data_IF_971700400946
#
_entry.id   IF_971700400946
#
_cell.length_a   1.000
_cell.length_b   1.000
_cell.length_c   1.000
_cell.angle_alpha   90.00
_cell.angle_beta   90.00
_cell.angle_gamma   90.00
#
_symmetry.space_group_name_H-M   'P 1'
#
loop_
_entity.id
_entity.type
_entity.pdbx_description
1 polymer ?
#
# COMPACT_ATOMS: atom_id res chain seq x y z
N UNK A 1 18.34 22.46 -10.04
CA UNK A 1 18.46 22.16 -8.80
C UNK A 1 17.16 21.67 -8.22
N UNK A 2 16.51 20.43 -8.90
CA UNK A 2 15.58 19.87 -7.90
C UNK A 2 15.83 19.11 -6.64
N UNK A 3 15.23 19.27 -5.52
CA UNK A 3 16.11 18.80 -3.93
C UNK A 3 15.89 16.76 -3.95
N UNK A 4 16.39 16.96 -3.47
CA UNK A 4 17.45 15.24 -3.39
C UNK A 4 16.35 14.42 -2.89
N UNK A 5 15.19 14.99 -2.53
CA UNK A 5 14.17 14.35 -1.90
C UNK A 5 13.06 13.41 -2.15
N UNK A 6 13.05 13.85 -3.87
CA UNK A 6 12.04 12.99 -4.70
C UNK A 6 12.32 12.08 -6.13
N UNK A 7 13.73 11.62 -5.66
CA UNK A 7 14.18 10.37 -6.47
C UNK A 7 14.82 9.45 -5.97
N UNK A 8 14.48 8.81 -4.56
CA UNK A 8 14.98 7.72 -3.83
C UNK A 8 13.31 6.47 -3.46
N UNK A 9 12.38 7.02 -3.88
CA UNK A 9 11.57 5.72 -4.22
C UNK A 9 11.31 4.77 -5.00
N UNK A 10 12.05 5.06 -6.23
CA UNK A 10 11.73 4.22 -6.96
C UNK A 10 12.91 3.13 -7.51
N UNK A 11 13.31 2.56 -6.30
CA UNK A 11 14.43 1.32 -6.81
C UNK A 11 14.08 0.79 -4.99
N UNK A 12 13.92 0.64 -4.47
CA UNK A 12 13.45 -0.08 -3.06
C UNK A 12 13.08 -1.39 -3.16
N UNK A 13 13.78 -2.43 -3.16
CA UNK A 13 13.57 -3.80 -2.99
C UNK A 13 12.48 -4.24 -1.59
N UNK A 14 11.69 -5.38 -1.72
CA UNK A 14 10.84 -5.49 -0.45
C UNK A 14 10.83 -5.02 0.63
N UNK A 15 12.68 -5.46 1.25
CA UNK A 15 13.17 -5.12 2.41
C UNK A 15 13.26 -3.51 2.98
N UNK A 16 13.77 -2.52 1.25
CA UNK A 16 13.60 -1.07 1.51
C UNK A 16 12.27 -1.09 1.69
N UNK A 17 11.24 -1.01 1.26
CA UNK A 17 9.86 -0.63 1.51
C UNK A 17 9.38 -1.03 2.44
N UNK A 18 9.90 -2.76 3.39
CA UNK A 18 8.94 -2.44 4.91
C UNK A 18 9.96 -1.46 5.65
N UNK A 19 11.39 -1.28 5.28
CA UNK A 19 12.08 -0.14 6.16
C UNK A 19 11.51 1.11 5.94
N UNK A 20 11.15 1.68 4.88
CA UNK A 20 10.75 3.22 4.47
C UNK A 20 8.70 2.77 5.37
N UNK A 21 8.37 1.70 5.57
CA UNK A 21 7.04 1.52 6.01
C UNK A 21 6.77 1.33 7.48
N UNK A 22 8.02 0.96 7.75
CA UNK A 22 8.08 0.88 9.63
C UNK A 22 8.93 2.33 9.61
N UNK A 23 9.17 3.14 9.18
CA UNK A 23 9.89 4.96 9.30
C UNK A 23 8.49 5.23 9.01
N UNK A 24 7.56 5.18 8.79
CA UNK A 24 6.10 5.96 8.31
C UNK A 24 5.31 5.82 9.66
N UNK A 25 5.16 4.38 9.73
CA UNK A 25 4.66 4.11 10.94
C UNK A 25 4.80 4.96 12.30
N UNK A 26 6.60 4.45 12.82
CA UNK A 26 7.19 4.95 13.59
C UNK A 26 6.89 6.31 13.73
N UNK A 27 7.24 7.44 12.40
CA UNK A 27 7.04 9.01 12.80
C UNK A 27 5.37 8.70 12.76
N UNK A 28 3.91 7.71 12.62
CA UNK A 28 2.98 8.46 13.02
C UNK A 28 2.48 7.87 14.84
N UNK A 29 3.13 6.79 15.05
CA UNK A 29 3.29 6.38 16.18
C UNK A 29 4.16 7.52 17.62
N UNK A 30 5.36 8.17 16.80
CA UNK A 30 5.80 9.07 17.51
C UNK A 30 4.90 10.44 17.84
N UNK A 31 4.63 10.99 16.60
CA UNK A 31 3.14 12.04 16.55
C UNK A 31 2.64 12.04 17.72
N UNK A 32 1.66 10.81 17.48
CA UNK A 32 0.45 10.21 18.45
C UNK A 32 0.99 10.02 20.01
N UNK A 33 2.23 9.84 20.26
CA UNK A 33 2.79 10.35 21.43
C UNK A 33 2.96 11.32 22.22
N UNK A 34 3.82 12.48 21.47
CA UNK A 34 4.10 13.98 21.29
C UNK A 34 2.23 14.64 21.77
N UNK A 35 1.48 14.10 20.55
CA UNK A 35 0.37 14.40 21.24
C UNK A 35 -0.87 14.14 22.58
N UNK A 36 -0.04 13.00 23.00
CA UNK A 36 -0.46 12.53 24.01
C UNK A 36 0.06 13.36 25.45
N UNK A 37 1.11 13.16 25.02
CA UNK A 37 2.02 14.34 26.31
C UNK A 37 1.68 15.72 26.31
N UNK A 38 1.47 16.33 25.18
CA UNK A 38 0.90 18.06 24.95
C UNK A 38 -0.71 17.87 25.91
N UNK A 39 -1.09 16.50 25.82
CA UNK A 39 -2.68 17.09 26.57
C UNK A 39 -2.52 16.71 27.77
N UNK A 40 -1.24 15.81 27.81
CA UNK A 40 -1.47 15.44 29.42
C UNK A 40 -0.15 15.34 29.99
N UNK A 41 0.88 16.61 30.23
CA UNK A 41 2.19 16.44 30.60
C UNK A 41 2.75 15.72 31.54
N UNK A 42 1.92 14.98 32.36
CA UNK A 42 2.25 13.91 33.59
C UNK A 42 3.04 12.66 32.37
N UNK A 43 2.42 12.18 31.48
CA UNK A 43 3.07 11.63 30.64
C UNK A 43 4.04 11.56 29.86
N UNK A 44 5.00 12.47 29.97
CA UNK A 44 6.02 12.52 29.48
C UNK A 44 7.15 11.34 29.54
N UNK A 45 7.44 10.81 30.85
CA UNK A 45 8.32 9.66 30.88
C UNK A 45 7.64 8.19 29.87
N UNK A 46 6.43 8.42 29.91
CA UNK A 46 6.01 7.24 28.98
C UNK A 46 5.98 7.53 27.66
N UNK A 47 6.43 8.13 26.44
CA UNK A 47 5.93 8.66 25.43
C UNK A 47 6.97 7.41 24.48
N UNK A 48 8.06 7.23 24.97
CA UNK A 48 8.41 5.83 24.30
C UNK A 48 7.74 4.65 24.63
N UNK A 49 6.83 3.95 25.35
CA UNK A 49 5.90 2.75 25.71
C UNK A 49 4.55 3.45 24.80
N UNK A 50 4.14 4.83 24.63
CA UNK A 50 2.53 5.42 24.25
C UNK A 50 3.19 5.07 22.53
N UNK A 51 4.14 5.61 21.96
CA UNK A 51 4.60 5.26 20.47
C UNK A 51 4.70 3.85 20.41
N UNK A 52 5.34 2.89 21.05
CA UNK A 52 5.60 1.58 21.22
C UNK A 52 4.28 0.49 20.54
N UNK A 53 3.69 0.88 21.56
CA UNK A 53 1.99 0.59 22.00
C UNK A 53 1.08 0.91 20.53
N UNK A 54 1.38 2.11 19.93
CA UNK A 54 0.76 2.41 19.19
C UNK A 54 1.36 1.51 17.56
N UNK A 55 2.60 1.65 17.44
CA UNK A 55 3.27 0.12 16.80
C UNK A 55 2.85 -1.05 16.83
N UNK A 56 2.71 -1.64 18.11
CA UNK A 56 1.96 -2.96 18.23
C UNK A 56 0.71 -3.55 18.18
N UNK A 57 0.14 -2.27 18.35
CA UNK A 57 -1.57 -2.36 18.08
C UNK A 57 -1.74 -2.54 16.74
N UNK A 58 -1.38 -1.20 15.85
CA UNK A 58 -1.50 -1.24 14.84
C UNK A 58 -0.65 -2.96 13.62
N UNK A 59 0.16 -3.42 14.17
CA UNK A 59 0.62 -4.81 13.71
C UNK A 59 -0.02 -6.09 14.16
N UNK A 60 -0.72 -5.52 15.66
CA UNK A 60 -1.60 -6.75 16.39
C UNK A 60 -3.48 -6.67 15.48
N UNK A 61 -3.76 -5.46 14.87
CA UNK A 61 -4.68 -4.85 14.22
C UNK A 61 -4.78 -6.65 12.88
N UNK A 62 -3.79 -6.39 12.38
CA UNK A 62 -3.17 -7.05 11.67
C UNK A 62 -2.83 -8.28 11.21
N UNK A 63 -2.71 -8.95 12.25
CA UNK A 63 -2.28 -10.04 13.21
C UNK A 63 -3.05 -10.95 13.64
N UNK A 64 -4.33 -10.30 14.05
CA UNK A 64 -5.13 -11.21 14.59
C UNK A 64 -6.77 -11.06 14.66
N UNK A 65 -6.94 -10.27 13.58
CA UNK A 65 -8.52 -10.54 12.81
C UNK A 65 -8.04 -11.49 11.56
N UNK A 66 -8.59 -12.67 11.52
CA UNK A 66 -8.67 -13.35 10.75
C UNK A 66 -9.37 -12.71 9.20
N UNK A 67 -10.06 -11.79 9.69
CA UNK A 67 -11.27 -11.24 8.99
C UNK A 67 -10.93 -9.60 8.89
N UNK A 68 -10.94 -8.84 8.19
CA UNK A 68 -10.85 -7.22 7.60
C UNK A 68 -12.09 -6.83 7.14
N UNK A 69 -12.69 -5.58 7.37
CA UNK A 69 -13.01 -4.60 6.44
C UNK A 69 -12.90 -4.45 4.97
N UNK A 70 -13.13 -3.69 4.18
CA UNK A 70 -13.01 -3.34 3.20
C UNK A 70 -11.33 -1.89 3.41
N UNK A 71 -11.67 -1.27 4.51
CA UNK A 71 -11.24 0.09 4.62
C UNK A 71 -9.55 0.13 5.05
N UNK A 72 -9.81 -1.52 5.89
CA UNK A 72 -8.68 -1.73 6.40
C UNK A 72 -8.05 -2.75 5.03
N UNK A 73 -8.57 -3.45 4.11
CA UNK A 73 -7.88 -3.95 2.80
C UNK A 73 -7.03 -3.33 2.01
N UNK A 74 -8.17 -1.70 2.36
CA UNK A 74 -7.14 -0.86 1.21
C UNK A 74 -6.12 0.00 2.01
N UNK A 75 -5.99 -0.09 2.99
CA UNK A 75 -4.64 0.11 3.67
C UNK A 75 -3.58 -0.82 4.17
N UNK A 76 -4.02 -2.49 3.89
CA UNK A 76 -3.15 -3.13 3.73
C UNK A 76 -2.40 -3.10 2.68
N UNK A 77 -2.97 -2.95 1.45
CA UNK A 77 -2.84 -2.44 -0.11
C UNK A 77 -1.76 -1.35 -0.46
N UNK A 78 -2.23 -0.04 0.48
CA UNK A 78 -1.09 1.03 0.44
C UNK A 78 0.10 0.38 1.46
N UNK A 79 -0.02 -0.85 2.18
CA UNK A 79 0.84 -0.69 2.83
C UNK A 79 1.93 -2.21 2.32
N UNK A 80 1.60 -2.43 1.15
CA UNK A 80 2.27 -3.20 -0.10
C UNK A 80 1.67 -4.22 -0.17
N UNK A 81 1.19 -4.87 1.16
CA UNK A 81 0.51 -6.11 1.06
C UNK A 81 -0.36 -6.83 0.11
N UNK A 82 -0.53 -8.10 -0.81
CA UNK A 82 -1.56 -8.48 -1.25
C UNK A 82 -2.72 -8.61 -0.32
N UNK A 83 -3.81 -8.46 -0.79
CA UNK A 83 -5.02 -9.06 0.16
C UNK A 83 -6.57 -9.44 -1.17
N UNK A 84 -6.75 -10.55 0.17
CA UNK A 84 -8.10 -11.54 -0.72
C UNK A 84 -9.00 -11.88 -0.24
N UNK A 85 -10.90 -11.75 -0.63
CA UNK A 85 -11.34 -12.09 0.15
C UNK A 85 -11.40 -13.92 0.78
N UNK A 86 -12.10 -14.23 1.55
CA UNK A 86 -11.61 -15.65 2.30
C UNK A 86 -12.21 -16.52 0.96
N UNK A 87 -13.22 -16.47 0.56
CA UNK A 87 -13.67 -17.34 -0.75
C UNK A 87 -12.75 -17.47 -2.02
N UNK A 88 -11.91 -16.54 -2.19
CA UNK A 88 -10.99 -16.59 -3.18
C UNK A 88 -9.31 -17.32 -2.97
N UNK A 89 -9.37 -17.33 -1.80
CA UNK A 89 -8.06 -18.62 -1.38
C UNK A 89 -8.11 -19.86 -2.55
N UNK A 90 -9.24 -20.49 -2.34
CA UNK A 90 -9.39 -21.41 -3.33
C UNK A 90 -9.32 -21.64 -5.13
N UNK A 91 -9.60 -20.21 -5.08
CA UNK A 91 -9.00 -19.85 -6.73
C UNK A 91 -7.73 -19.08 -6.68
N UNK A 92 -7.07 -18.93 -5.58
CA UNK A 92 -5.60 -18.25 -6.12
C UNK A 92 -5.87 -16.57 -6.50
N UNK A 93 -7.03 -16.17 -6.15
CA UNK A 93 -7.34 -14.51 -6.68
C UNK A 93 -6.69 -14.00 -5.53
N UNK A 94 -6.00 -12.39 -6.10
CA UNK A 94 -6.09 -11.17 -4.84
C UNK A 94 -5.69 -10.42 -5.81
N UNK A 95 -5.82 -8.99 -4.63
CA UNK A 95 -5.30 -7.64 -5.30
C UNK A 95 -3.91 -7.74 -4.62
N UNK A 96 -3.41 -6.66 -5.46
CA UNK A 96 -2.40 -5.93 -5.25
C UNK A 96 -2.01 -4.04 -5.65
N UNK A 97 -1.65 -3.72 -4.94
CA UNK A 97 -1.71 -2.11 -5.53
C UNK A 97 -0.21 -2.04 -6.47
N UNK A 98 0.06 -1.91 -7.60
CA UNK A 98 1.12 -1.08 -8.03
C UNK A 98 0.88 0.26 -8.15
N UNK A 99 2.42 0.88 -7.81
CA UNK A 99 2.61 2.14 -6.94
C UNK A 99 2.49 2.88 -8.79
N UNK A 100 2.47 4.53 -8.63
CA UNK A 100 2.40 5.47 -9.89
C UNK A 100 3.66 5.49 -10.29
N UNK A 101 4.15 4.94 -11.80
CA UNK A 101 5.47 4.52 -12.35
C UNK A 101 5.27 5.38 -13.62
N UNK A 102 6.51 5.38 -14.26
CA UNK A 102 7.00 6.00 -15.56
C UNK A 102 7.33 5.04 -16.15
N UNK A 103 6.39 5.01 -17.29
CA UNK A 103 6.65 4.08 -18.95
C UNK A 103 7.60 4.78 -19.73
N UNK A 104 8.90 4.04 -20.34
CA UNK A 104 9.78 4.42 -21.17
C UNK A 104 8.90 4.31 -22.56
N UNK A 105 9.18 4.73 -23.68
CA UNK A 105 8.28 4.54 -24.84
C UNK A 105 8.57 3.02 -25.31
N UNK A 106 10.49 2.79 -25.09
CA UNK A 106 10.59 1.53 -25.11
C UNK A 106 9.95 0.09 -25.02
N UNK A 107 9.39 0.63 -23.58
CA UNK A 107 8.58 -0.77 -23.06
C UNK A 107 7.28 -0.79 -23.64
N UNK A 108 6.39 0.47 -24.16
CA UNK A 108 5.56 0.27 -24.51
C UNK A 108 4.98 -0.98 -26.18
N UNK A 109 4.59 -1.67 -25.44
CA UNK A 109 3.78 -3.16 -26.70
C UNK A 109 2.61 -2.01 -27.63
N UNK A 110 2.52 -1.50 -27.37
CA UNK A 110 0.79 -0.60 -27.50
C UNK A 110 1.38 0.06 -28.30
N UNK A 111 1.11 0.39 -29.64
CA UNK A 111 1.34 1.59 -30.56
C UNK A 111 1.05 2.66 -30.38
N UNK A 112 -0.05 3.53 -29.67
CA UNK A 112 -0.65 4.31 -29.08
C UNK A 112 -0.28 4.94 -27.82
N UNK A 113 0.01 3.67 -26.94
CA UNK A 113 0.96 4.33 -26.07
C UNK A 113 2.28 4.82 -26.10
N UNK A 114 2.78 4.18 -26.99
CA UNK A 114 4.37 4.32 -27.13
C UNK A 114 4.41 5.60 -27.99
N UNK A 115 3.39 6.05 -28.87
CA UNK A 115 3.80 6.77 -30.08
C UNK A 115 3.08 8.44 -28.73
N UNK A 116 2.14 7.98 -27.81
CA UNK A 116 2.21 9.25 -26.82
C UNK A 116 3.14 9.38 -25.99
N UNK A 117 4.24 8.54 -25.45
CA UNK A 117 5.14 8.11 -24.99
C UNK A 117 6.46 9.01 -25.55
N UNK A 118 6.10 8.93 -26.84
CA UNK A 118 7.25 9.91 -27.60
C UNK A 118 7.30 11.20 -27.82
N UNK A 119 5.69 11.40 -28.34
CA UNK A 119 5.39 13.02 -28.29
C UNK A 119 5.45 13.37 -26.68
N UNK A 120 5.94 12.92 -25.54
CA UNK A 120 5.98 13.33 -24.27
C UNK A 120 7.64 13.40 -23.89
N UNK A 121 8.23 12.91 -25.10
CA UNK A 121 10.22 13.65 -24.67
C UNK A 121 10.23 12.02 -24.37
N UNK A 122 9.30 10.82 -24.98
CA UNK A 122 10.60 9.60 -24.87
C UNK A 122 9.71 8.48 -24.02
N UNK A 123 8.67 9.16 -22.60
CA UNK A 123 8.37 8.27 -21.51
C UNK A 123 6.85 9.06 -21.14
N UNK A 124 6.05 8.52 -20.70
CA UNK A 124 4.34 8.45 -19.91
C UNK A 124 4.51 7.80 -18.59
N UNK A 125 3.61 9.02 -17.67
CA UNK A 125 3.43 8.75 -16.01
C UNK A 125 2.21 8.11 -16.14
N UNK A 126 2.05 6.84 -15.38
CA UNK A 126 0.90 6.16 -15.31
C UNK A 126 0.24 6.44 -13.22
N UNK A 127 -0.72 6.59 -13.47
CA UNK A 127 -0.94 6.38 -12.14
C UNK A 127 -1.01 5.07 -11.43
N UNK A 128 -0.67 5.04 -10.15
CA UNK A 128 -0.86 3.37 -9.04
C UNK A 128 -2.15 3.19 -9.21
N UNK A 129 -2.55 1.82 -9.66
CA UNK A 129 -3.55 1.00 -9.58
C UNK A 129 -3.65 -0.50 -8.98
N UNK A 130 -5.29 -0.65 -8.32
CA UNK A 130 -5.11 -1.53 -8.27
C UNK A 130 -5.50 -3.16 -9.16
N UNK A 131 -3.93 -4.00 -9.07
CA UNK A 131 -4.45 -4.83 -9.89
C UNK A 131 -5.06 -5.85 -9.17
N UNK A 132 -5.67 -7.24 -9.91
CA UNK A 132 -6.76 -7.93 -9.90
C UNK A 132 -5.60 -9.81 -10.42
N UNK A 133 -5.46 -10.65 -9.72
CA UNK A 133 -5.05 -11.84 -10.21
C UNK A 133 -6.91 -12.68 -10.76
N UNK A 134 -7.08 -13.08 -11.50
CA UNK A 134 -8.53 -13.90 -11.41
C UNK A 134 -8.51 -15.20 -11.96
N UNK A 135 -9.00 -15.56 -11.14
CA UNK A 135 -9.20 -17.78 -11.08
C UNK A 135 -8.84 -18.13 -12.49
N UNK A 136 -8.48 -17.52 -13.18
CA UNK A 136 -8.46 -17.99 -14.84
C UNK A 136 -6.75 -17.55 -15.31
N UNK A 137 -6.16 -17.02 -14.22
CA UNK A 137 -4.67 -16.47 -13.97
C UNK A 137 -4.08 -15.30 -14.95
N UNK A 138 -5.61 -14.29 -15.39
CA UNK A 138 -5.04 -13.26 -15.85
C UNK A 138 -5.17 -12.24 -14.89
N UNK A 139 -4.59 -11.07 -15.58
CA UNK A 139 -4.40 -9.91 -14.59
C UNK A 139 -5.76 -9.22 -15.41
N UNK A 140 -6.26 -8.52 -14.65
CA UNK A 140 -6.97 -7.73 -14.92
C UNK A 140 -6.37 -5.87 -13.92
N UNK A 141 -6.12 -5.28 -14.88
CA UNK A 141 -5.81 -3.91 -14.52
C UNK A 141 -6.40 -3.10 -14.09
N UNK A 142 -6.35 -2.01 -13.57
CA UNK A 142 -8.06 -1.54 -12.72
C UNK A 142 -8.92 -1.76 -12.01
N UNK A 143 -8.51 -2.67 -11.10
CA UNK A 143 -9.83 -3.15 -10.56
C UNK A 143 -10.70 -2.51 -10.03
N UNK A 144 -11.91 -2.58 -10.51
CA UNK A 144 -13.51 -1.87 -10.04
C UNK A 144 -14.00 -2.68 -8.38
N UNK A 145 -13.91 -2.04 -7.79
CA UNK A 145 -14.84 -2.69 -6.34
C UNK A 145 -15.90 -2.69 -6.69
N UNK A 146 -16.78 -3.94 -6.38
CA UNK A 146 -18.00 -3.91 -6.72
C UNK A 146 -18.58 -3.20 -5.50
N UNK A 147 -19.76 -2.94 -5.16
CA UNK A 147 -20.50 -2.30 -3.76
C UNK A 147 -20.82 -4.11 -2.95
N UNK A 148 -20.32 -5.65 -3.51
CA UNK A 148 -20.17 -6.55 -2.64
C UNK A 148 -19.22 -6.53 -2.09
N UNK A 149 -17.79 -5.91 -2.80
CA UNK A 149 -16.32 -5.81 -2.27
C UNK A 149 -16.77 -4.81 -1.18
N UNK A 150 -16.95 -3.79 -1.54
CA UNK A 150 -17.07 -2.60 -0.51
C UNK A 150 -17.55 -2.76 0.67
N UNK A 151 -18.69 -3.76 0.83
CA UNK A 151 -19.16 -3.99 2.23
C UNK A 151 -19.02 -5.07 2.52
N UNK A 152 -18.11 -5.90 2.47
CA UNK A 152 -17.83 -7.33 3.04
C UNK A 152 -16.85 -6.91 3.73
N UNK A 153 -16.74 -8.18 4.72
CA UNK A 153 -15.93 -8.17 6.61
C UNK A 153 -14.60 -9.13 6.32
N UNK A 154 -14.71 -9.77 5.01
CA UNK A 154 -13.60 -11.02 5.11
C UNK A 154 -12.51 -10.58 4.42
N UNK A 155 -11.93 -9.50 4.04
CA UNK A 155 -10.61 -9.80 3.72
C UNK A 155 -9.53 -10.28 4.51
N UNK A 156 -8.25 -10.68 3.88
CA UNK A 156 -7.30 -10.83 4.57
C UNK A 156 -6.31 -10.79 3.72
N UNK A 157 -5.13 -10.49 4.46
CA UNK A 157 -3.83 -10.52 3.63
C UNK A 157 -3.58 -11.74 3.11
N UNK A 158 -2.67 -12.06 2.25
CA UNK A 158 -2.17 -13.06 1.13
C UNK A 158 -0.93 -13.20 1.96
N UNK A 159 -0.44 -14.68 2.48
CA UNK A 159 1.01 -14.83 3.19
C UNK A 159 2.15 -14.46 2.04
#
# INVERSE_FOLDING_TARGET
MKSLKQVAILNLNDKQINNMLMNNLEQVAQNHAKGVVECNPSAKEAEGLIATAVVYGANSIFQHLDEMDFGNAIKALKFGYKVRRKGWSDCKMFLWLTPASTIKAECCKDPNLKHLAELNGGEISTFGTICMLTAQYDILLEWLASQTDMLSEDWMIVP
#
